data_IF_307709722285
#
_entry.id   IF_307709722285
#
_cell.length_a   1.000
_cell.length_b   1.000
_cell.length_c   1.000
_cell.angle_alpha   90.00
_cell.angle_beta   90.00
_cell.angle_gamma   90.00
#
_symmetry.space_group_name_H-M   'P 1'
#
loop_
_entity.id
_entity.type
_entity.pdbx_description
1 polymer ?
#
# COMPACT_ATOMS: atom_id res chain seq x y z
N UNK A 1 3.68 17.00 -32.79
CA UNK A 1 3.68 15.63 -32.31
C UNK A 1 4.77 15.05 -32.20
N UNK A 2 5.21 14.61 -30.70
CA UNK A 2 6.86 14.28 -31.08
C UNK A 2 6.38 12.71 -31.00
N UNK A 3 7.32 11.98 -31.95
CA UNK A 3 7.71 9.86 -32.26
C UNK A 3 7.30 9.22 -30.34
N UNK A 4 7.53 9.83 -29.75
CA UNK A 4 7.85 9.81 -28.11
C UNK A 4 5.78 10.01 -27.61
N UNK A 5 5.54 10.31 -28.15
CA UNK A 5 3.65 10.71 -28.17
C UNK A 5 3.00 9.95 -28.38
N UNK A 6 2.99 9.46 -29.83
CA UNK A 6 2.57 8.01 -30.77
C UNK A 6 2.82 6.82 -30.31
N UNK A 7 4.20 6.76 -29.52
CA UNK A 7 4.75 5.49 -28.97
C UNK A 7 3.68 5.27 -27.84
N UNK A 8 3.89 6.70 -27.15
CA UNK A 8 3.13 6.19 -25.58
C UNK A 8 1.38 6.24 -25.75
N UNK A 9 1.22 6.68 -27.30
CA UNK A 9 -0.73 6.23 -27.41
C UNK A 9 -0.69 5.18 -27.53
N UNK A 10 -0.15 4.27 -28.99
CA UNK A 10 0.64 3.23 -28.88
C UNK A 10 0.36 2.26 -27.79
N UNK A 11 0.84 2.46 -27.28
CA UNK A 11 1.16 1.74 -25.81
C UNK A 11 0.08 1.80 -24.66
N UNK A 12 -0.26 3.17 -24.31
CA UNK A 12 -2.10 3.25 -23.24
C UNK A 12 -2.61 3.13 -24.04
N UNK A 13 -2.90 2.83 -25.03
CA UNK A 13 -4.32 2.50 -25.96
C UNK A 13 -4.92 1.64 -25.94
N UNK A 14 -4.75 0.45 -24.75
CA UNK A 14 -5.49 -0.71 -24.43
C UNK A 14 -6.43 -0.45 -23.27
N UNK A 15 -7.64 -0.65 -23.13
CA UNK A 15 -8.53 -0.73 -22.18
C UNK A 15 -8.33 -0.90 -20.67
N UNK A 16 -7.26 -1.06 -20.41
CA UNK A 16 -6.68 -1.55 -18.95
C UNK A 16 -6.01 -0.12 -18.15
N UNK A 17 -5.54 0.65 -18.97
CA UNK A 17 -4.58 1.21 -17.92
C UNK A 17 -5.17 2.57 -17.37
N UNK A 18 -5.23 3.31 -16.08
CA UNK A 18 -5.87 4.14 -15.35
C UNK A 18 -5.13 5.79 -15.91
N UNK A 19 -4.52 5.51 -17.08
CA UNK A 19 -3.69 6.79 -17.41
C UNK A 19 -3.79 6.77 -18.96
N UNK A 20 -4.01 7.98 -19.73
CA UNK A 20 -4.58 7.67 -20.66
C UNK A 20 -3.67 9.85 -21.42
N UNK A 21 -3.01 9.19 -22.74
CA UNK A 21 -2.92 10.63 -23.17
C UNK A 21 -3.92 11.59 -24.12
N UNK A 22 -4.46 12.95 -23.59
CA UNK A 22 -5.23 13.79 -23.95
C UNK A 22 -4.67 14.72 -24.32
N UNK A 23 -4.56 15.53 -25.73
CA UNK A 23 -4.09 17.08 -25.41
C UNK A 23 -2.62 16.92 -25.47
N UNK A 24 -1.79 16.27 -25.52
CA UNK A 24 -0.17 16.12 -24.95
C UNK A 24 0.18 15.80 -23.22
N UNK A 25 -0.99 15.95 -22.39
CA UNK A 25 -1.22 16.12 -21.11
C UNK A 25 -1.28 14.27 -20.47
N UNK A 26 -0.67 13.97 -19.57
CA UNK A 26 -0.66 12.40 -19.06
C UNK A 26 -2.25 12.87 -18.18
N UNK A 27 -3.30 12.01 -18.60
CA UNK A 27 -4.60 12.12 -17.58
C UNK A 27 -4.54 10.59 -16.39
N UNK A 28 -4.15 10.80 -15.08
CA UNK A 28 -4.52 9.73 -14.49
C UNK A 28 -6.24 9.82 -13.51
N UNK A 29 -6.97 8.49 -13.82
CA UNK A 29 -7.67 8.40 -13.07
C UNK A 29 -7.82 7.62 -11.96
N UNK A 30 -8.16 7.63 -10.51
CA UNK A 30 -8.18 7.18 -9.68
C UNK A 30 -6.86 6.08 -9.15
N UNK A 31 -5.81 6.49 -9.72
CA UNK A 31 -4.38 6.03 -9.52
C UNK A 31 -3.28 7.03 -9.04
N UNK A 32 -2.47 6.62 -8.12
CA UNK A 32 -1.32 7.64 -7.99
C UNK A 32 -0.19 6.43 -7.56
N UNK A 33 1.26 6.99 -7.50
CA UNK A 33 2.73 6.58 -7.53
C UNK A 33 3.35 7.19 -8.82
N UNK A 34 4.45 5.80 -9.28
CA UNK A 34 5.26 5.81 -9.94
C UNK A 34 4.64 4.99 -11.23
N UNK A 35 4.80 5.30 -12.35
CA UNK A 35 4.33 4.67 -13.38
C UNK A 35 5.54 4.54 -14.69
N UNK A 36 6.14 3.79 -14.85
CA UNK A 36 7.49 3.41 -15.88
C UNK A 36 6.50 3.06 -17.36
N UNK A 37 6.94 4.20 -18.28
CA UNK A 37 6.30 4.05 -19.56
C UNK A 37 7.38 3.13 -20.36
N UNK A 38 8.38 3.28 -20.28
CA UNK A 38 9.60 3.04 -21.05
C UNK A 38 10.99 2.89 -20.11
N UNK A 39 12.37 2.14 -20.33
CA UNK A 39 13.14 2.67 -19.87
C UNK A 39 13.53 3.93 -19.59
N UNK A 40 13.81 4.14 -18.60
CA UNK A 40 14.51 5.83 -18.63
C UNK A 40 12.86 6.91 -18.91
N UNK A 41 11.93 6.25 -18.84
CA UNK A 41 10.77 7.56 -19.06
C UNK A 41 9.83 6.75 -17.84
N UNK A 42 10.14 7.46 -16.54
CA UNK A 42 9.03 7.49 -15.24
C UNK A 42 7.70 8.51 -15.10
N UNK A 43 6.55 8.68 -14.93
CA UNK A 43 5.68 9.14 -14.67
C UNK A 43 5.44 9.17 -13.24
N UNK A 44 5.09 10.05 -12.88
CA UNK A 44 4.92 9.94 -10.88
C UNK A 44 3.37 11.14 -10.89
N UNK A 45 2.07 10.25 -10.06
CA UNK A 45 1.50 10.83 -9.71
C UNK A 45 1.14 10.62 -8.17
N UNK A 46 1.02 12.20 -8.34
CA UNK A 46 0.32 12.61 -6.57
C UNK A 46 -0.53 12.46 -6.53
N UNK A 47 -1.24 11.59 -5.63
CA UNK A 47 -2.61 11.84 -4.82
C UNK A 47 -3.67 13.46 -5.07
N UNK A 48 -4.48 13.65 -5.20
CA UNK A 48 -5.24 14.89 -5.11
C UNK A 48 -5.04 15.75 -4.19
N UNK A 49 -4.56 15.44 -2.96
CA UNK A 49 -4.52 15.62 -1.55
C UNK A 49 -3.33 15.59 -0.93
N UNK A 50 -2.39 15.27 -1.68
CA UNK A 50 -0.89 15.69 -1.63
C UNK A 50 -0.76 16.47 -2.28
N UNK A 51 -0.74 16.44 -4.12
CA UNK A 51 -0.28 17.22 -4.88
C UNK A 51 1.50 17.51 -4.99
N UNK A 52 1.89 17.87 -6.27
CA UNK A 52 2.95 17.92 -7.22
C UNK A 52 4.00 18.78 -6.26
N UNK A 53 2.93 19.75 -5.18
CA UNK A 53 3.73 21.57 -5.10
C UNK A 53 3.99 20.99 -3.66
N UNK A 54 3.27 20.11 -3.00
CA UNK A 54 3.46 19.85 -1.52
C UNK A 54 5.31 19.26 -1.38
N UNK A 55 6.10 19.38 -0.99
CA UNK A 55 7.80 19.05 -0.77
C UNK A 55 7.38 17.59 -0.73
N UNK A 56 7.12 17.32 0.62
CA UNK A 56 7.36 16.09 1.46
C UNK A 56 6.05 15.02 0.79
N UNK A 57 5.63 15.58 -0.81
CA UNK A 57 4.43 14.17 -1.17
C UNK A 57 4.73 13.09 -1.08
N UNK A 58 5.61 12.53 -1.69
CA UNK A 58 6.24 11.26 -2.23
C UNK A 58 6.60 10.61 -0.54
N UNK A 59 7.22 11.42 0.29
CA UNK A 59 7.29 10.77 1.93
C UNK A 59 5.68 10.45 2.54
N UNK A 60 4.90 11.10 2.39
CA UNK A 60 3.32 11.04 2.82
C UNK A 60 2.83 10.09 1.75
N UNK A 61 2.86 10.18 0.27
CA UNK A 61 2.25 8.98 -0.30
C UNK A 61 2.75 7.36 0.12
N UNK A 62 4.36 7.43 0.79
CA UNK A 62 4.62 6.04 0.93
C UNK A 62 4.13 5.47 2.46
N UNK A 63 4.30 6.58 2.85
CA UNK A 63 3.10 6.13 4.21
C UNK A 63 1.40 5.59 3.71
N UNK A 64 1.11 6.23 2.87
CA UNK A 64 -0.39 5.82 2.83
C UNK A 64 0.03 4.33 1.85
N UNK A 65 0.35 4.19 0.78
CA UNK A 65 0.89 3.24 0.01
C UNK A 65 0.87 2.08 1.09
N UNK A 66 1.72 2.09 2.16
CA UNK A 66 1.99 1.37 3.31
C UNK A 66 1.36 0.90 3.80
N UNK A 67 0.31 1.44 4.21
CA UNK A 67 -1.62 1.67 5.19
C UNK A 67 -2.04 0.89 4.32
N UNK A 68 -2.41 1.60 3.16
CA UNK A 68 -3.32 0.45 1.84
C UNK A 68 -3.06 -0.94 1.69
N UNK A 69 -1.93 -1.23 1.28
CA UNK A 69 -1.25 -2.61 1.57
C UNK A 69 -1.28 -3.51 2.58
N UNK A 70 -0.90 -2.97 3.90
CA UNK A 70 -0.41 -4.05 5.00
C UNK A 70 -1.01 -3.72 5.96
N UNK A 71 -1.81 -2.90 6.07
CA UNK A 71 -2.31 -2.51 7.22
C UNK A 71 -1.91 -2.27 8.21
N UNK A 72 -0.64 -1.98 8.24
CA UNK A 72 0.59 -1.91 9.01
C UNK A 72 1.75 -0.77 8.32
N UNK A 73 2.15 0.23 9.55
CA UNK A 73 3.29 1.23 9.36
C UNK A 73 4.93 0.69 9.12
N UNK A 74 4.60 0.32 7.60
CA UNK A 74 5.94 -0.52 7.52
C UNK A 74 7.43 1.10 7.79
N UNK A 75 7.07 2.43 7.92
CA UNK A 75 8.07 3.55 7.51
C UNK A 75 7.71 3.88 9.15
N UNK A 76 8.76 3.73 10.36
CA UNK A 76 9.35 4.30 11.20
C UNK A 76 9.27 5.97 10.84
N UNK A 77 8.93 6.39 12.17
CA UNK A 77 9.26 8.18 12.27
C UNK A 77 10.53 7.89 11.90
N UNK A 78 10.68 8.96 10.80
CA UNK A 78 12.28 9.40 10.42
C UNK A 78 12.80 9.23 9.60
N UNK A 79 11.92 9.29 8.26
CA UNK A 79 12.64 9.44 7.42
C UNK A 79 12.94 11.17 6.99
N UNK A 80 13.43 10.87 7.52
CA UNK A 80 14.37 12.71 7.43
C UNK A 80 14.81 12.11 5.71
N UNK A 81 14.27 13.33 4.75
CA UNK A 81 14.85 13.54 3.64
C UNK A 81 16.39 13.99 3.89
N UNK A 82 17.45 13.73 3.38
CA UNK A 82 18.58 14.13 3.57
C UNK A 82 18.71 15.51 2.77
N UNK A 83 18.56 16.48 3.51
CA UNK A 83 18.79 17.90 2.94
C UNK A 83 19.64 17.76 1.66
N UNK A 84 19.07 18.14 0.14
CA UNK A 84 20.43 17.93 -0.63
C UNK A 84 19.36 17.51 -1.65
N UNK A 85 18.80 16.66 -2.22
CA UNK A 85 18.50 15.75 -3.30
C UNK A 85 17.28 15.70 -3.25
N UNK A 86 16.18 16.31 -4.24
CA UNK A 86 15.01 15.64 -4.52
C UNK A 86 14.68 14.10 -4.60
N UNK A 87 14.72 13.07 -3.65
CA UNK A 87 14.59 11.73 -3.70
C UNK A 87 13.56 11.49 -4.32
N UNK A 88 13.80 10.98 -5.67
CA UNK A 88 12.23 10.22 -6.46
C UNK A 88 12.34 8.65 -5.86
N UNK A 89 10.68 8.53 -6.11
CA UNK A 89 9.70 7.67 -5.25
C UNK A 89 10.05 6.15 -5.16
N UNK A 90 11.29 6.34 -6.14
CA UNK A 90 11.97 4.98 -6.23
C UNK A 90 13.17 4.67 -5.41
N UNK A 91 13.92 6.17 -5.23
CA UNK A 91 15.31 6.53 -4.13
C UNK A 91 14.33 5.71 -2.49
N UNK A 92 13.30 6.22 -2.36
CA UNK A 92 12.59 6.38 -1.03
C UNK A 92 12.40 4.96 -1.03
N UNK A 93 11.87 4.00 -1.54
CA UNK A 93 11.57 3.20 -1.70
C UNK A 93 12.51 2.07 -1.17
N UNK A 94 13.91 2.20 -2.20
CA UNK A 94 14.71 1.69 -2.27
C UNK A 94 15.27 1.69 -0.57
N UNK A 95 15.45 3.04 -0.35
CA UNK A 95 16.41 3.72 1.12
C UNK A 95 15.32 2.80 2.31
N UNK A 96 14.07 2.50 2.13
CA UNK A 96 13.13 1.79 3.21
C UNK A 96 13.59 0.53 3.30
N UNK A 97 13.84 0.04 1.62
CA UNK A 97 13.93 -1.22 2.04
C UNK A 97 15.64 -1.68 2.35
N UNK A 98 16.49 -0.82 1.90
CA UNK A 98 17.87 -1.25 3.10
C UNK A 98 18.04 -1.17 4.34
N UNK A 99 16.79 0.01 4.82
CA UNK A 99 16.89 0.46 6.06
C UNK A 99 16.53 -0.73 6.89
N UNK A 100 15.35 -1.53 6.51
CA UNK A 100 14.69 -2.75 6.74
C UNK A 100 15.32 -3.83 6.86
N UNK A 101 15.98 -4.24 5.96
CA UNK A 101 17.16 -5.61 6.28
C UNK A 101 18.53 -5.16 7.11
N UNK A 102 18.97 -4.06 7.18
CA UNK A 102 19.81 -3.53 7.90
C UNK A 102 19.52 -4.29 9.24
N UNK A 103 18.24 -3.52 9.54
CA UNK A 103 17.73 -3.88 10.78
C UNK A 103 17.48 -5.40 11.00
N UNK A 104 16.89 -6.04 9.98
CA UNK A 104 16.79 -7.19 10.41
C UNK A 104 18.14 -8.14 10.02
N UNK A 105 19.09 -8.28 9.78
CA UNK A 105 20.32 -8.85 9.01
C UNK A 105 21.19 -9.48 10.39
N UNK A 106 20.45 -8.77 11.50
CA UNK A 106 21.37 -9.47 13.16
C UNK A 106 20.99 -10.79 13.54
N UNK A 107 19.99 -11.33 13.00
CA UNK A 107 19.02 -12.57 12.64
C UNK A 107 18.97 -13.07 11.34
N UNK A 108 20.04 -13.92 10.74
CA UNK A 108 19.90 -14.44 9.67
C UNK A 108 18.68 -15.13 9.17
N UNK A 109 17.69 -14.81 8.90
CA UNK A 109 16.67 -15.35 7.71
C UNK A 109 16.87 -16.78 7.24
N UNK A 110 16.87 -17.99 8.09
CA UNK A 110 17.49 -18.97 7.94
C UNK A 110 16.08 -20.30 8.19
N UNK A 111 15.81 -21.10 6.99
CA UNK A 111 15.24 -22.17 7.34
C UNK A 111 15.73 -23.79 7.17
N UNK A 112 14.81 -24.58 7.12
CA UNK A 112 14.58 -25.70 6.86
C UNK A 112 14.52 -26.12 5.62
N UNK A 113 15.53 -26.71 4.69
CA UNK A 113 15.40 -26.79 3.43
C UNK A 113 15.56 -28.49 2.94
N UNK A 114 14.52 -29.42 2.10
CA UNK A 114 15.10 -30.87 1.62
C UNK A 114 16.06 -30.42 1.01
N UNK A 115 17.49 -31.10 0.81
CA UNK A 115 18.67 -31.46 -0.37
C UNK A 115 18.72 -32.78 -0.78
N UNK A 116 18.96 -33.11 -1.16
CA UNK A 116 19.62 -34.35 -2.05
C UNK A 116 20.58 -34.20 -2.04
N UNK A 117 21.50 -35.34 -1.84
CA UNK A 117 23.36 -35.22 -1.98
C UNK A 117 23.42 -36.32 -2.49
N UNK A 118 24.08 -36.71 -2.97
CA UNK A 118 24.96 -38.21 -3.51
C UNK A 118 26.06 -38.43 -2.67
N UNK A 119 26.34 -39.18 -1.80
CA UNK A 119 27.24 -39.64 -1.20
C UNK A 119 27.40 -41.22 -0.78
N UNK A 120 29.10 -41.48 -0.30
CA UNK A 120 28.49 -42.84 0.46
C UNK A 120 28.84 -42.81 1.74
N UNK A 121 27.80 -41.80 2.50
CA UNK A 121 27.83 -41.15 3.48
C UNK A 121 26.10 -42.02 3.91
N UNK A 122 25.87 -42.71 5.40
CA UNK A 122 24.89 -42.79 5.83
C UNK A 122 24.01 -41.78 6.85
N UNK A 123 24.54 -40.58 6.71
CA UNK A 123 24.19 -39.65 7.47
C UNK A 123 23.00 -38.75 6.72
N UNK A 124 21.61 -39.76 6.87
CA UNK A 124 20.65 -38.85 6.58
C UNK A 124 19.52 -40.00 6.16
N UNK A 125 18.26 -39.50 5.63
CA UNK A 125 17.01 -40.55 4.87
C UNK A 125 17.56 -41.10 4.13
N UNK A 126 17.91 -42.67 3.71
CA UNK A 126 18.16 -42.90 2.29
C UNK A 126 16.80 -44.38 2.23
N UNK A 127 16.08 -43.77 0.97
CA UNK A 127 15.33 -45.08 0.69
C UNK A 127 15.59 -46.19 0.36
N UNK A 128 14.98 -47.48 0.98
CA UNK A 128 15.64 -49.08 0.85
C UNK A 128 16.13 -49.03 -0.86
N UNK A 129 15.42 -48.65 -1.70
CA UNK A 129 15.83 -49.23 -3.09
C UNK A 129 16.93 -48.41 -3.48
N UNK A 130 17.54 -47.32 -2.76
CA UNK A 130 19.12 -46.74 -2.79
C UNK A 130 19.97 -47.48 -2.28
N UNK A 131 19.91 -48.20 -1.58
CA UNK A 131 21.01 -48.40 -0.59
C UNK A 131 21.18 -50.08 -1.39
N UNK A 132 19.82 -50.66 -2.29
CA UNK A 132 20.13 -51.75 -2.51
C UNK A 132 20.46 -51.43 -3.76
N UNK A 133 20.42 -50.15 -4.41
CA UNK A 133 21.30 -50.15 -5.85
C UNK A 133 21.65 -48.75 -6.15
N UNK A 134 22.72 -48.75 -5.24
CA UNK A 134 23.21 -47.26 -5.45
C UNK A 134 23.42 -46.91 -6.78
N UNK A 135 23.99 -45.36 -7.12
CA UNK A 135 24.17 -44.43 -8.12
C UNK A 135 25.92 -44.63 -8.10
N UNK A 136 26.74 -44.47 -9.53
CA UNK A 136 27.58 -44.49 -9.50
C UNK A 136 28.41 -43.59 -8.08
N UNK A 137 27.74 -42.49 -8.20
CA UNK A 137 28.39 -41.37 -7.04
C UNK A 137 27.84 -41.83 -5.75
N UNK A 138 27.42 -42.57 -5.08
CA UNK A 138 26.47 -43.17 -3.58
C UNK A 138 25.38 -43.09 -3.80
N UNK A 139 24.90 -43.63 -2.35
CA UNK A 139 23.74 -43.28 -1.56
C UNK A 139 23.13 -41.64 -2.32
N UNK A 140 21.47 -41.63 -2.42
CA UNK A 140 21.02 -40.82 -2.47
C UNK A 140 20.16 -40.42 -1.16
N UNK A 141 20.95 -39.08 -0.73
CA UNK A 141 20.83 -38.86 1.01
C UNK A 141 19.49 -37.54 0.66
N UNK A 142 18.36 -37.63 1.63
CA UNK A 142 17.59 -36.54 1.55
C UNK A 142 17.73 -36.20 2.96
N UNK A 143 18.24 -34.86 3.57
CA UNK A 143 18.96 -34.23 4.41
C UNK A 143 17.92 -32.72 4.65
N UNK A 144 17.54 -32.45 5.63
CA UNK A 144 17.38 -30.95 5.98
C UNK A 144 18.34 -29.94 6.29
N UNK A 145 18.17 -29.33 5.59
CA UNK A 145 19.98 -28.52 5.73
C UNK A 145 18.84 -26.63 6.01
N UNK A 146 19.84 -26.30 7.50
CA UNK A 146 19.18 -24.90 8.11
C UNK A 146 20.29 -24.11 6.95
N UNK A 147 19.24 -23.71 6.23
CA UNK A 147 19.69 -22.77 5.39
C UNK A 147 19.29 -21.45 4.77
N UNK A 148 20.03 -20.58 4.28
CA UNK A 148 19.78 -18.89 4.04
C UNK A 148 19.21 -18.88 2.64
N UNK A 149 19.67 -20.25 1.96
CA UNK A 149 19.45 -20.49 0.55
C UNK A 149 17.42 -20.80 0.90
N UNK A 150 16.02 -19.93 0.84
CA UNK A 150 14.81 -19.93 1.51
C UNK A 150 14.00 -19.11 0.36
N UNK A 151 12.70 -19.86 0.11
CA UNK A 151 11.83 -18.98 -0.12
C UNK A 151 11.63 -17.73 -0.05
N UNK A 152 11.69 -16.95 1.23
CA UNK A 152 11.60 -15.47 2.17
C UNK A 152 12.78 -14.93 1.67
N UNK A 153 14.21 -15.51 1.79
CA UNK A 153 15.15 -14.79 0.82
C UNK A 153 15.31 -14.89 -0.25
N UNK A 154 14.62 -15.49 -1.15
CA UNK A 154 14.35 -15.50 -2.73
C UNK A 154 13.74 -14.51 -2.82
N UNK A 155 12.56 -13.95 -2.32
CA UNK A 155 11.90 -12.61 -2.55
C UNK A 155 12.40 -11.40 -2.34
N UNK A 156 13.46 -10.96 -1.33
CA UNK A 156 13.77 -10.30 -1.15
C UNK A 156 15.25 -10.24 -2.31
N UNK A 157 16.08 -10.93 -2.11
CA UNK A 157 17.14 -10.61 -3.26
C UNK A 157 16.25 -10.20 -4.80
N UNK A 158 15.28 -11.46 -4.83
CA UNK A 158 15.09 -10.84 -6.41
C UNK A 158 14.38 -8.75 -6.11
N UNK A 159 13.65 -8.83 -5.36
CA UNK A 159 13.57 -7.33 -5.02
C UNK A 159 14.77 -6.56 -4.83
N UNK A 160 15.74 -7.18 -4.51
CA UNK A 160 17.24 -6.09 -4.82
C UNK A 160 17.31 -5.77 -6.05
N UNK A 161 17.19 -6.91 -6.73
CA UNK A 161 18.06 -7.54 -8.20
C UNK A 161 17.03 -6.50 -9.20
N UNK A 162 15.61 -6.26 -8.99
CA UNK A 162 14.98 -5.58 -9.83
C UNK A 162 14.64 -4.28 -9.77
N UNK A 163 15.18 -3.61 -8.56
CA UNK A 163 15.15 -2.38 -8.50
C UNK A 163 16.26 -1.45 -8.48
N UNK A 164 17.67 -2.79 -8.27
CA UNK A 164 19.08 -1.82 -8.59
C UNK A 164 18.87 -1.21 -9.25
N UNK A 165 19.11 -1.81 -10.36
CA UNK A 165 19.26 -0.72 -11.84
C UNK A 165 18.28 0.67 -11.99
N UNK A 166 17.22 0.92 -11.29
CA UNK A 166 16.11 2.00 -11.54
C UNK A 166 16.47 2.94 -10.25
N UNK A 167 17.71 2.51 -9.35
CA UNK A 167 18.35 3.52 -8.00
C UNK A 167 19.15 4.54 -9.00
N UNK A 168 18.96 5.92 -9.29
CA UNK A 168 19.61 6.92 -9.51
C UNK A 168 20.97 7.27 -8.83
N UNK A 169 20.83 7.18 -7.57
CA UNK A 169 21.51 7.24 -6.02
C UNK A 169 22.93 6.17 -6.19
N UNK A 170 23.89 6.51 -6.54
CA UNK A 170 25.15 5.70 -6.76
C UNK A 170 25.59 4.96 -5.58
N UNK A 171 25.55 5.49 -4.50
CA UNK A 171 25.29 4.91 -2.80
C UNK A 171 24.45 4.10 -2.76
N UNK A 172 23.17 4.54 -2.96
CA UNK A 172 21.94 3.78 -2.69
C UNK A 172 21.87 2.67 -3.23
N UNK A 173 22.04 2.47 -4.61
CA UNK A 173 22.29 1.91 -5.71
C UNK A 173 23.56 0.47 -5.07
N UNK A 174 24.71 0.83 -4.94
CA UNK A 174 25.38 -0.55 -4.37
C UNK A 174 25.30 -0.99 -2.75
N UNK A 175 24.15 -0.14 -2.30
CA UNK A 175 23.52 -0.82 -0.93
C UNK A 175 22.73 -1.63 -0.94
N UNK A 176 22.15 -1.21 -2.37
CA UNK A 176 20.91 -2.34 -2.76
C UNK A 176 21.52 -3.62 -3.19
N UNK A 177 22.25 -3.20 -4.16
CA UNK A 177 23.10 -4.60 -5.16
C UNK A 177 23.80 -5.56 -3.87
N UNK A 178 24.47 -5.13 -2.54
CA UNK A 178 24.45 -5.05 -1.44
C UNK A 178 23.69 -6.64 -0.59
N UNK A 179 22.60 -5.86 -0.81
CA UNK A 179 21.40 -6.78 -0.46
C UNK A 179 21.80 -8.31 -0.67
N UNK A 180 21.49 -8.39 -2.25
CA UNK A 180 21.11 -9.71 -2.81
C UNK A 180 22.74 -10.44 -2.76
N UNK A 181 23.96 -9.62 -3.01
CA UNK A 181 25.27 -10.38 -2.65
C UNK A 181 25.26 -11.12 -1.18
N UNK A 182 24.78 -10.20 -0.02
CA UNK A 182 24.56 -10.94 1.23
C UNK A 182 23.94 -12.29 1.29
N UNK A 183 22.98 -12.41 0.63
CA UNK A 183 22.09 -13.74 0.74
C UNK A 183 22.37 -14.36 0.30
N UNK A 184 23.40 -13.97 -0.87
CA UNK A 184 24.31 -15.49 -2.12
C UNK A 184 23.21 -15.32 -2.80
N UNK A 185 23.45 -16.68 -3.87
CA UNK A 185 22.81 -17.20 -4.89
C UNK A 185 21.19 -18.00 -3.73
N UNK A 186 19.72 -17.41 -4.70
CA UNK A 186 18.90 -17.78 -4.66
C UNK A 186 18.03 -18.16 -5.54
N UNK A 187 17.67 -19.26 -5.72
CA UNK A 187 16.19 -19.66 -6.31
C UNK A 187 15.15 -18.76 -6.58
N UNK A 188 14.46 -18.54 -7.91
CA UNK A 188 13.44 -17.93 -8.38
C UNK A 188 12.11 -17.37 -7.07
N UNK A 189 12.14 -16.04 -7.15
CA UNK A 189 10.87 -15.79 -6.04
C UNK A 189 9.42 -16.41 -6.91
N UNK A 190 8.77 -16.88 -5.41
CA UNK A 190 7.81 -17.63 -5.56
C UNK A 190 6.71 -16.68 -6.22
N UNK A 191 5.90 -16.93 -7.35
CA UNK A 191 4.93 -16.38 -7.87
C UNK A 191 3.37 -15.63 -6.67
N UNK A 192 3.38 -16.76 -5.70
CA UNK A 192 2.69 -16.64 -4.91
C UNK A 192 3.15 -16.87 -3.40
N UNK A 193 3.71 -16.03 -3.09
CA UNK A 193 4.67 -15.88 -1.29
C UNK A 193 4.09 -16.21 -0.60
N UNK A 194 4.36 -16.55 0.49
CA UNK A 194 3.81 -16.84 1.69
C UNK A 194 3.47 -15.32 2.32
N UNK A 195 2.14 -15.64 3.13
CA UNK A 195 1.57 -13.76 3.63
C UNK A 195 2.85 -13.53 5.23
N UNK A 196 3.19 -14.93 5.71
CA UNK A 196 4.29 -14.17 6.62
C UNK A 196 5.42 -14.88 6.44
N UNK A 197 6.17 -14.56 7.04
CA UNK A 197 7.81 -15.18 7.61
C UNK A 197 7.66 -15.90 9.01
N UNK A 198 8.36 -17.12 8.93
CA UNK A 198 8.50 -17.96 10.41
C UNK A 198 8.13 -17.15 11.57
N UNK A 199 7.56 -17.57 12.77
CA UNK A 199 7.44 -16.28 13.89
C UNK A 199 9.39 -16.36 14.55
N UNK A 200 9.63 -17.39 14.65
CA UNK A 200 11.03 -16.97 14.95
C UNK A 200 11.56 -15.92 14.06
N UNK A 201 11.33 -15.26 13.40
CA UNK A 201 11.86 -14.61 12.08
C UNK A 201 11.00 -13.31 12.21
N UNK A 202 10.11 -13.25 12.68
CA UNK A 202 9.17 -11.75 13.07
C UNK A 202 10.04 -10.32 12.54
N UNK A 203 10.99 -10.47 12.50
CA UNK A 203 11.53 -9.10 12.56
C UNK A 203 11.99 -9.03 11.14
N UNK A 204 12.02 -10.00 10.27
CA UNK A 204 11.72 -9.69 9.09
C UNK A 204 10.48 -9.81 8.13
N UNK A 205 9.51 -9.77 9.00
CA UNK A 205 8.60 -9.37 8.22
C UNK A 205 8.42 -8.05 7.33
N UNK A 206 8.18 -7.07 7.95
CA UNK A 206 8.65 -5.53 7.12
C UNK A 206 9.09 -5.92 5.78
N UNK A 207 10.40 -5.72 6.12
CA UNK A 207 11.64 -6.58 4.78
C UNK A 207 10.84 -7.02 3.78
N UNK A 208 10.23 -8.22 4.33
CA UNK A 208 9.79 -9.17 3.38
C UNK A 208 8.46 -9.01 2.68
N UNK A 209 7.51 -7.98 3.25
CA UNK A 209 6.37 -7.60 2.74
C UNK A 209 6.90 -6.58 1.82
N UNK A 210 7.14 -5.86 2.16
CA UNK A 210 8.32 -4.96 0.86
C UNK A 210 8.94 -5.48 -0.33
N UNK A 211 9.73 -6.44 0.26
CA UNK A 211 10.24 -7.19 -1.17
C UNK A 211 9.30 -8.02 -1.89
N UNK A 212 8.05 -8.47 -1.46
CA UNK A 212 6.84 -9.15 -2.28
C UNK A 212 6.23 -8.24 -2.62
N UNK A 213 5.97 -6.68 -2.67
CA UNK A 213 5.47 -5.74 -2.75
C UNK A 213 6.02 -4.92 -4.18
N UNK A 214 7.67 -4.82 -3.70
CA UNK A 214 8.59 -4.66 -4.88
C UNK A 214 8.22 -5.49 -6.25
N UNK A 215 8.54 -6.76 -6.02
CA UNK A 215 8.41 -8.00 -7.15
C UNK A 215 7.14 -7.87 -7.36
N UNK A 216 5.71 -7.73 -6.97
CA UNK A 216 4.30 -7.67 -7.73
C UNK A 216 4.41 -6.57 -8.34
N UNK A 217 5.75 -5.40 -8.56
CA UNK A 217 5.56 -4.08 -9.13
C UNK A 217 4.37 -3.61 -8.64
N UNK A 218 4.56 -3.42 -7.51
CA UNK A 218 3.19 -2.39 -6.76
C UNK A 218 1.81 -2.22 -7.47
N UNK A 219 1.49 -2.76 -8.01
CA UNK A 219 0.23 -3.22 -8.27
C UNK A 219 -0.55 -3.07 -9.92
N UNK A 220 0.32 -2.40 -10.88
CA UNK A 220 0.04 -2.77 -12.71
C UNK A 220 1.08 -3.58 -12.86
N UNK A 221 0.78 -4.71 -13.00
CA UNK A 221 1.63 -5.40 -14.62
C UNK A 221 0.87 -5.49 -16.02
N UNK A 222 1.24 -4.61 -16.57
CA UNK A 222 1.07 -4.77 -18.15
C UNK A 222 1.55 -6.34 -18.45
N UNK A 223 0.43 -6.98 -19.13
CA UNK A 223 1.04 -8.11 -19.78
C UNK A 223 1.91 -8.28 -20.56
N UNK A 224 2.27 -9.44 -20.90
CA UNK A 224 3.67 -9.89 -22.17
C UNK A 224 3.35 -9.14 -23.50
N UNK A 225 4.05 -8.15 -23.75
CA UNK A 225 3.92 -8.20 -25.55
C UNK A 225 3.76 -6.80 -25.35
N UNK A 226 2.94 -6.15 -23.60
CA UNK A 226 2.58 -5.00 -23.54
C UNK A 226 3.79 -4.33 -22.52
N UNK A 227 4.38 -3.29 -22.05
CA UNK A 227 5.59 -3.35 -21.73
C UNK A 227 5.40 -3.25 -19.68
N UNK A 228 6.26 -4.59 -19.59
CA UNK A 228 6.28 -4.60 -18.14
C UNK A 228 7.13 -4.04 -17.68
N UNK A 229 6.45 -2.59 -16.77
CA UNK A 229 7.23 -1.90 -16.27
C UNK A 229 6.69 -1.90 -14.20
N UNK A 230 7.94 -2.17 -13.87
CA UNK A 230 7.54 -1.84 -12.40
C UNK A 230 7.41 -0.68 -11.92
N UNK A 231 5.71 -0.13 -11.41
CA UNK A 231 5.27 0.71 -11.40
C UNK A 231 4.88 0.58 -9.47
N UNK A 232 4.77 2.06 -9.14
CA UNK A 232 4.25 1.63 -7.45
C UNK A 232 3.12 2.92 -7.85
N UNK A 233 1.86 2.03 -8.21
CA UNK A 233 0.81 2.52 -8.06
C UNK A 233 -0.15 2.41 -7.38
N UNK A 234 -0.86 2.95 -6.67
CA UNK A 234 -2.35 2.76 -5.84
C UNK A 234 -3.31 3.29 -6.48
N UNK A 235 -4.92 2.40 -6.74
CA UNK A 235 -5.73 3.00 -6.18
C UNK A 235 -6.15 3.88 -4.79
N UNK A 236 -6.37 5.44 -5.31
CA UNK A 236 -6.46 6.76 -4.37
C UNK A 236 -7.32 6.67 -2.99
N UNK A 237 -8.57 6.08 -4.05
CA UNK A 237 -9.76 6.29 -2.74
C UNK A 237 -9.56 5.23 -1.88
N UNK A 238 -9.33 3.96 -2.23
CA UNK A 238 -9.12 3.03 -1.24
C UNK A 238 -8.00 3.27 -0.40
N UNK A 239 -6.89 3.67 -0.80
CA UNK A 239 -5.55 4.14 0.05
C UNK A 239 -6.49 5.12 1.13
N UNK A 240 -7.10 6.13 0.43
CA UNK A 240 -7.62 7.32 1.26
C UNK A 240 -8.49 6.82 2.67
N UNK A 241 -9.19 5.70 2.31
CA UNK A 241 -10.41 5.14 2.87
C UNK A 241 -9.22 4.17 3.99
N UNK A 242 -8.23 3.16 3.87
CA UNK A 242 -7.50 2.43 4.58
C UNK A 242 -6.83 3.42 5.59
N UNK A 243 -6.26 4.54 5.11
CA UNK A 243 -5.80 5.61 5.91
C UNK A 243 -6.71 5.89 7.01
N UNK A 244 -8.07 6.07 6.48
CA UNK A 244 -9.10 6.88 7.93
C UNK A 244 -8.86 5.71 8.47
N UNK A 245 -9.45 4.47 8.00
CA UNK A 245 -9.33 3.20 9.11
C UNK A 245 -8.29 3.22 10.00
N UNK A 246 -7.50 3.07 9.88
CA UNK A 246 -6.21 3.05 10.16
C UNK A 246 -5.92 3.98 11.69
N UNK A 247 -6.52 5.66 11.16
CA UNK A 247 -6.27 6.89 11.80
C UNK A 247 -7.31 6.77 13.07
N UNK A 248 -8.31 6.35 12.39
CA UNK A 248 -9.47 5.84 13.73
C UNK A 248 -9.06 4.93 14.59
N UNK A 249 -8.87 3.78 13.97
CA UNK A 249 -8.49 2.77 14.88
C UNK A 249 -7.30 2.92 15.96
N UNK A 250 -6.55 3.89 15.75
CA UNK A 250 -5.73 4.54 16.34
C UNK A 250 -6.00 5.64 17.86
N UNK A 251 -6.89 6.53 16.69
CA UNK A 251 -7.47 7.69 17.53
C UNK A 251 -8.62 7.66 18.57
N UNK A 252 -9.48 6.90 18.28
CA UNK A 252 -10.68 6.12 18.64
C UNK A 252 -10.83 5.13 19.96
N UNK A 253 -9.63 4.92 20.71
CA UNK A 253 -9.64 4.27 21.40
C UNK A 253 -10.02 4.39 23.20
N UNK A 254 -10.57 3.82 23.45
CA UNK A 254 -10.91 2.78 23.52
C UNK A 254 -12.20 1.85 22.97
N UNK A 255 -13.04 2.78 22.13
CA UNK A 255 -13.93 2.38 21.05
C UNK A 255 -13.96 1.45 19.92
N UNK A 256 -15.20 0.55 19.99
CA UNK A 256 -15.06 -0.36 18.50
C UNK A 256 -15.14 0.52 17.25
N UNK A 257 -13.86 0.27 16.25
CA UNK A 257 -14.13 0.14 14.99
C UNK A 257 -14.22 -0.32 13.83
N UNK A 258 -15.46 -0.61 13.02
CA UNK A 258 -15.82 -1.72 12.34
C UNK A 258 -15.73 -1.54 10.91
N UNK A 259 -14.85 -2.08 10.24
CA UNK A 259 -15.07 -1.39 8.59
C UNK A 259 -15.99 -2.45 8.30
N UNK A 260 -16.55 -1.46 6.85
CA UNK A 260 -17.71 -2.26 6.04
C UNK A 260 -19.00 -2.73 6.78
N UNK A 261 -19.12 -2.06 7.92
CA UNK A 261 -20.62 -2.93 8.49
C UNK A 261 -21.85 -2.77 7.62
N UNK A 262 -22.12 -4.10 7.47
CA UNK A 262 -23.28 -4.48 6.64
C UNK A 262 -25.16 -4.23 7.56
N UNK A 263 -25.67 -3.52 6.61
CA UNK A 263 -26.78 -3.29 6.70
C UNK A 263 -28.00 -3.16 5.92
N UNK A 264 -28.81 -4.06 5.90
CA UNK A 264 -30.10 -4.22 5.10
C UNK A 264 -30.85 -2.65 5.12
N UNK A 265 -30.82 -2.15 4.23
CA UNK A 265 -31.87 -0.92 3.98
C UNK A 265 -33.51 -1.29 3.19
N UNK A 266 -33.46 -2.47 3.05
CA UNK A 266 -34.96 -3.14 2.53
C UNK A 266 -35.28 -4.49 1.65
N UNK A 267 -35.47 -4.97 1.04
CA UNK A 267 -36.02 -6.09 0.13
C UNK A 267 -36.30 -5.96 -1.57
N UNK A 268 -35.68 -6.92 -2.26
CA UNK A 268 -36.60 -6.42 -3.58
C UNK A 268 -38.11 -7.29 -4.24
N UNK A 269 -38.19 -6.92 -4.69
CA UNK A 269 -39.56 -8.09 -4.74
C UNK A 269 -39.19 -9.18 -4.98
N UNK A 270 -37.90 -9.76 -5.69
CA UNK A 270 -37.49 -11.48 -5.69
C UNK A 270 -37.33 -12.06 -4.04
N UNK A 271 -37.31 -11.21 -2.96
CA UNK A 271 -37.03 -11.26 -1.85
C UNK A 271 -35.60 -10.85 -1.47
N UNK A 272 -34.71 -10.75 -1.87
CA UNK A 272 -33.17 -10.16 -1.81
C UNK A 272 -32.78 -9.20 -1.43
N UNK A 273 -32.37 -9.41 -0.02
CA UNK A 273 -31.79 -8.12 0.72
C UNK A 273 -31.07 -6.98 -0.34
N UNK A 274 -31.78 -5.83 -0.10
CA UNK A 274 -30.46 -4.27 -0.44
C UNK A 274 -29.66 -4.20 0.54
N UNK A 275 -28.24 -4.55 0.83
CA UNK A 275 -27.32 -3.93 2.14
C UNK A 275 -27.10 -3.04 1.72
N UNK A 276 -26.07 -1.93 2.21
CA UNK A 276 -25.53 -0.52 2.24
C UNK A 276 -24.38 -0.82 3.20
N UNK A 277 -23.41 -0.36 2.91
CA UNK A 277 -22.17 -0.60 3.72
C UNK A 277 -20.90 0.82 3.85
N UNK A 278 -21.44 1.16 5.21
CA UNK A 278 -20.32 2.64 5.36
C UNK A 278 -18.98 2.27 5.72
N UNK A 279 -18.21 2.70 5.38
CA UNK A 279 -16.93 2.77 5.38
C UNK A 279 -16.31 2.20 6.67
N UNK A 280 -16.94 3.17 7.42
CA UNK A 280 -16.23 2.99 8.98
C UNK A 280 -17.58 2.92 10.31
N UNK A 281 -17.58 2.26 10.69
CA UNK A 281 -18.66 2.44 11.90
C UNK A 281 -17.67 2.15 13.83
N UNK A 282 -18.28 3.54 14.34
CA UNK A 282 -17.47 3.30 15.48
C UNK A 282 -18.70 3.01 16.47
N UNK A 283 -18.37 2.54 17.41
CA UNK A 283 -18.94 2.26 18.40
C UNK A 283 -18.44 2.48 20.13
N UNK A 284 -18.81 3.85 20.55
CA UNK A 284 -18.02 4.36 21.88
C UNK A 284 -18.21 3.42 23.02
N UNK A 285 -17.81 3.57 23.89
CA UNK A 285 -17.79 2.52 25.31
C UNK A 285 -19.54 3.27 25.75
N UNK A 286 -19.50 4.37 26.09
CA UNK A 286 -20.79 5.08 26.20
C UNK A 286 -22.12 4.75 25.51
N UNK A 287 -22.10 3.92 24.01
CA UNK A 287 -23.29 3.32 23.66
C UNK A 287 -23.07 4.26 22.48
N UNK A 288 -22.62 5.18 21.96
CA UNK A 288 -23.10 6.16 21.31
C UNK A 288 -22.19 5.18 19.75
N UNK A 289 -23.24 5.03 18.82
CA UNK A 289 -22.88 5.21 17.17
C UNK A 289 -22.84 6.16 16.39
N UNK A 290 -21.47 6.04 15.83
CA UNK A 290 -21.15 6.90 14.36
C UNK A 290 -21.12 6.84 13.50
N UNK A 291 -21.50 6.83 12.38
CA UNK A 291 -21.07 6.37 10.83
C UNK A 291 -20.04 7.06 10.09
N UNK A 292 -18.70 7.19 9.17
CA UNK A 292 -18.11 7.46 8.73
C UNK A 292 -17.78 7.30 6.98
N UNK A 293 -17.94 7.99 6.22
CA UNK A 293 -17.63 7.17 5.00
C UNK A 293 -16.93 8.23 4.34
N UNK A 294 -15.80 8.12 3.62
CA UNK A 294 -14.61 8.19 2.96
C UNK A 294 -14.99 8.89 1.30
N UNK A 295 -14.54 10.10 1.11
CA UNK A 295 -15.37 10.48 -0.03
C UNK A 295 -14.37 11.33 -0.96
N UNK A 296 -13.30 10.71 -1.69
CA UNK A 296 -12.00 10.67 -2.39
C UNK A 296 -12.43 11.53 -3.81
N UNK A 297 -13.30 12.39 -3.89
CA UNK A 297 -13.65 13.12 -5.13
C UNK A 297 -13.59 14.15 -5.34
N UNK A 298 -12.33 14.51 -6.08
CA UNK A 298 -11.34 16.11 -6.10
C UNK A 298 -12.65 16.96 -6.87
N UNK A 299 -13.14 17.95 -6.11
CA UNK A 299 -13.36 19.09 -6.17
C UNK A 299 -12.86 20.38 -6.91
N UNK A 300 -12.73 20.60 -7.82
CA UNK A 300 -12.04 21.93 -8.51
C UNK A 300 -12.90 22.74 -8.06
N UNK A 301 -13.87 23.01 -7.14
CA UNK A 301 -15.06 23.86 -6.89
C UNK A 301 -14.84 25.04 -5.95
N UNK A 302 -14.88 25.86 -5.51
CA UNK A 302 -14.24 27.05 -5.44
C UNK A 302 -15.52 27.11 -3.81
N UNK A 303 -16.56 25.99 -3.52
CA UNK A 303 -17.14 26.42 -2.21
C UNK A 303 -17.34 24.93 -2.07
N UNK A 304 -17.00 24.03 -1.19
CA UNK A 304 -17.07 22.70 -0.63
C UNK A 304 -18.20 22.19 -0.57
N UNK A 305 -19.31 21.70 -0.73
CA UNK A 305 -20.63 21.34 -0.89
C UNK A 305 -20.70 19.25 -0.82
N UNK A 306 -21.72 19.42 -0.10
CA UNK A 306 -22.14 17.39 -0.18
C UNK A 306 -23.09 17.68 -1.75
N UNK A 307 -22.63 16.50 -2.56
CA UNK A 307 -22.89 15.97 -3.26
C UNK A 307 -24.61 15.86 -3.25
N UNK A 308 -25.80 15.95 -4.08
CA UNK A 308 -26.77 14.95 -4.11
C UNK A 308 -26.77 13.63 -3.87
N UNK A 309 -25.55 13.06 -4.70
CA UNK A 309 -25.44 11.25 -4.69
C UNK A 309 -24.85 11.02 -3.57
N UNK A 310 -23.85 11.79 -2.73
CA UNK A 310 -22.91 11.65 -1.43
C UNK A 310 -23.97 11.78 -0.31
N UNK A 311 -24.88 12.93 0.00
CA UNK A 311 -26.14 12.92 0.78
C UNK A 311 -27.07 11.88 0.32
N UNK A 312 -27.69 11.22 -0.57
CA UNK A 312 -28.70 10.23 -0.33
C UNK A 312 -28.28 8.79 -0.32
N UNK A 313 -26.73 8.75 -0.39
CA UNK A 313 -26.15 7.61 0.27
C UNK A 313 -25.86 7.62 1.33
N UNK A 314 -25.55 8.44 2.50
CA UNK A 314 -25.21 8.95 3.75
C UNK A 314 -26.93 8.81 4.32
N UNK A 315 -28.18 9.30 3.76
CA UNK A 315 -29.18 8.85 4.36
C UNK A 315 -29.66 7.62 4.12
N UNK A 316 -29.62 6.79 3.24
CA UNK A 316 -29.72 5.45 2.70
C UNK A 316 -28.86 4.68 3.96
N UNK A 317 -27.70 4.69 4.28
CA UNK A 317 -26.66 4.43 5.60
C UNK A 317 -27.42 4.99 7.08
N UNK A 318 -27.96 5.86 6.95
CA UNK A 318 -28.50 6.36 8.26
C UNK A 318 -29.70 5.54 8.70
N UNK A 319 -30.46 5.42 7.44
CA UNK A 319 -32.10 4.75 7.61
C UNK A 319 -31.55 2.94 7.68
N UNK A 320 -30.87 2.43 7.12
CA UNK A 320 -30.47 0.89 7.11
C UNK A 320 -29.98 0.37 8.49
N UNK A 321 -29.24 1.75 8.97
CA UNK A 321 -28.34 1.44 10.53
C UNK A 321 -29.31 1.89 11.84
N UNK A 322 -30.39 2.95 11.68
CA UNK A 322 -31.14 3.54 12.56
C UNK A 322 -30.27 4.38 13.32
N UNK A 323 -28.53 5.15 12.92
CA UNK A 323 -27.96 5.79 13.74
C UNK A 323 -28.18 7.35 12.80
N UNK A 324 -28.24 8.21 13.69
CA UNK A 324 -29.01 9.68 12.88
C UNK A 324 -27.68 10.70 12.42
N UNK A 325 -26.97 10.21 12.92
CA UNK A 325 -25.32 10.92 12.34
C UNK A 325 -24.53 10.39 11.47
N UNK A 326 -24.42 10.73 10.14
CA UNK A 326 -23.27 10.37 9.30
C UNK A 326 -22.37 11.50 8.97
N UNK A 327 -20.74 11.06 8.84
CA UNK A 327 -19.99 12.03 8.64
C UNK A 327 -19.19 11.88 7.40
N UNK A 328 -19.38 12.67 6.41
CA UNK A 328 -18.53 12.39 4.88
C UNK A 328 -16.91 12.83 5.20
N UNK A 329 -16.36 12.31 5.33
CA UNK A 329 -14.47 12.47 5.14
C UNK A 329 -14.02 13.18 3.90
N UNK A 330 -13.62 14.35 3.46
CA UNK A 330 -12.75 14.85 2.09
C UNK A 330 -11.94 15.08 2.30
N UNK A 331 -10.85 14.68 1.95
CA UNK A 331 -9.36 15.27 1.67
C UNK A 331 -9.05 16.39 1.45
N UNK A 332 -8.33 17.42 2.14
CA UNK A 332 -8.59 18.76 1.81
C UNK A 332 -7.52 18.82 0.13
N UNK A 333 -8.37 19.73 -0.64
CA UNK A 333 -7.55 20.03 -1.66
C UNK A 333 -6.23 19.95 -1.55
N UNK A 334 -5.09 19.49 -2.60
CA UNK A 334 -3.80 19.99 -2.65
C UNK A 334 -3.28 21.31 -3.37
N UNK A 335 -5.02 22.05 -3.98
CA UNK A 335 -5.06 23.29 -4.53
C UNK A 335 -5.17 24.48 -3.83
N UNK A 336 -5.53 24.00 -2.45
CA UNK A 336 -5.63 24.63 -0.99
C UNK A 336 -4.50 24.86 -0.32
N UNK A 337 -4.46 26.27 0.07
CA UNK A 337 -3.18 26.72 1.62
C UNK A 337 -3.32 24.95 2.26
N UNK A 338 -2.25 24.72 2.67
CA UNK A 338 -2.36 23.47 3.51
C UNK A 338 -2.59 24.20 4.82
N UNK A 339 -3.49 23.26 5.98
CA UNK A 339 -3.49 23.75 7.10
C UNK A 339 -1.95 24.05 8.01
N UNK A 340 -2.22 24.13 9.14
CA UNK A 340 -1.23 23.93 10.40
C UNK A 340 -0.52 23.11 10.30
N UNK A 341 -1.55 21.65 11.00
CA UNK A 341 -1.12 20.60 11.09
C UNK A 341 -1.75 19.79 10.42
N UNK A 342 -1.32 18.70 10.25
CA UNK A 342 -1.74 17.01 10.32
C UNK A 342 -2.50 16.61 10.67
N UNK A 343 -3.79 16.51 10.27
CA UNK A 343 -5.33 15.91 11.01
C UNK A 343 -6.40 16.81 11.20
N UNK A 344 -5.85 18.37 10.82
CA UNK A 344 -6.68 19.56 11.20
C UNK A 344 -8.29 19.02 10.24
N UNK A 345 -9.29 18.89 11.04
CA UNK A 345 -10.30 18.78 10.19
C UNK A 345 -11.09 20.31 10.70
N UNK A 346 -12.02 20.73 9.35
CA UNK A 346 -12.52 21.62 9.18
C UNK A 346 -14.06 21.19 8.76
N UNK A 347 -15.44 21.46 9.49
CA UNK A 347 -16.65 21.43 9.16
C UNK A 347 -16.64 22.24 7.83
N UNK A 348 -17.87 21.88 6.95
CA UNK A 348 -17.88 23.16 5.72
C UNK A 348 -19.57 23.10 5.51
N UNK A 349 -20.28 22.13 5.78
CA UNK A 349 -21.57 21.92 5.65
C UNK A 349 -22.55 20.57 6.86
N UNK A 350 -23.25 21.21 7.02
CA UNK A 350 -24.40 20.12 7.83
C UNK A 350 -25.82 20.43 6.82
N UNK A 351 -25.86 19.05 6.85
CA UNK A 351 -27.84 19.37 6.35
C UNK A 351 -28.59 18.04 7.56
N UNK A 352 -29.39 18.70 7.79
CA UNK A 352 -30.29 17.47 8.27
C UNK A 352 -31.82 17.39 7.25
N UNK A 353 -32.08 16.17 7.47
CA UNK A 353 -33.56 15.57 6.51
C UNK A 353 -34.11 14.98 7.68
N UNK A 354 -35.26 14.70 7.88
CA UNK A 354 -36.06 14.01 9.05
C UNK A 354 -35.66 14.00 10.46
N UNK A 355 -35.24 14.38 10.55
CA UNK A 355 -33.93 14.42 12.23
C UNK A 355 -32.82 13.63 12.19
N UNK A 356 -32.21 13.18 10.83
CA UNK A 356 -31.21 12.57 10.26
C UNK A 356 -29.92 13.71 10.07
N UNK A 357 -28.99 13.46 10.20
CA UNK A 357 -27.80 14.69 10.12
C UNK A 357 -26.50 14.26 9.59
N UNK A 358 -26.52 14.70 8.09
CA UNK A 358 -25.18 14.74 7.76
C UNK A 358 -24.29 15.48 7.46
N UNK A 359 -22.98 15.18 7.88
CA UNK A 359 -22.01 16.17 8.31
C UNK A 359 -20.38 16.24 7.67
N UNK A 360 -20.56 17.05 6.43
CA UNK A 360 -19.33 17.04 5.62
C UNK A 360 -17.98 18.13 5.63
N UNK A 361 -16.83 17.35 6.31
CA UNK A 361 -15.76 17.14 6.69
C UNK A 361 -14.42 17.42 5.70
N UNK A 362 -13.55 18.26 5.80
CA UNK A 362 -12.41 18.77 5.33
C UNK A 362 -11.26 17.98 6.16
N UNK A 363 -10.77 16.74 5.77
CA UNK A 363 -9.20 16.66 6.77
C UNK A 363 -7.77 17.01 5.94
N UNK A 364 -6.95 17.44 6.47
CA UNK A 364 -5.66 17.66 6.18
C UNK A 364 -4.66 16.55 6.50
N UNK A 365 -4.35 15.81 5.08
CA UNK A 365 -3.35 14.43 4.64
C UNK A 365 -2.40 14.95 4.97
N UNK A 366 -1.80 16.36 4.48
CA UNK A 366 -0.27 16.79 4.40
C UNK A 366 0.70 16.49 5.67
N UNK A 367 1.74 15.98 5.35
CA UNK A 367 3.20 15.74 6.49
C UNK A 367 2.63 14.61 7.36
N UNK A 368 1.91 13.77 7.12
CA UNK A 368 2.10 12.13 7.21
C UNK A 368 3.68 11.56 7.41
N UNK A 369 4.31 12.11 6.99
CA UNK A 369 5.56 11.36 7.18
C UNK A 369 6.32 11.98 8.19
N UNK A 370 5.94 13.15 8.64
CA UNK A 370 6.52 13.90 9.26
C UNK A 370 6.15 13.08 10.66
N UNK A 371 7.22 13.53 11.97
CA UNK A 371 6.93 12.54 13.16
C UNK A 371 6.20 13.16 13.87
N UNK A 372 5.51 12.23 14.22
CA UNK A 372 4.14 12.36 14.74
C UNK A 372 3.14 12.49 13.89
N UNK A 373 3.19 12.42 12.78
CA UNK A 373 1.93 13.28 11.75
C UNK A 373 0.82 12.33 11.62
N UNK A 374 1.02 10.88 11.85
CA UNK A 374 -0.46 9.34 11.49
C UNK A 374 -0.93 9.62 13.08
N UNK A 375 -0.33 10.25 14.03
CA UNK A 375 -0.87 10.03 15.24
C UNK A 375 -1.52 11.59 15.49
N UNK A 376 -0.61 12.66 14.42
CA UNK A 376 -1.73 14.23 14.51
C UNK A 376 -3.27 13.98 13.98
N UNK A 377 -3.26 13.03 12.50
CA UNK A 377 -4.16 12.58 11.87
C UNK A 377 -5.28 11.72 12.73
N UNK A 378 -4.97 10.76 13.52
CA UNK A 378 -5.39 9.91 14.05
C UNK A 378 -6.34 10.63 15.66
N UNK A 379 -5.61 12.03 15.97
CA UNK A 379 -6.60 12.73 16.84
C UNK A 379 -7.61 12.97 16.12
N UNK A 380 -6.84 14.32 15.27
CA UNK A 380 -7.93 14.55 14.11
C UNK A 380 -9.21 14.34 14.10
N UNK A 381 -9.10 12.74 13.59
CA UNK A 381 -10.72 12.42 13.35
C UNK A 381 -11.14 11.96 14.55
N UNK A 382 -10.52 11.61 15.70
CA UNK A 382 -11.21 11.21 16.57
C UNK A 382 -11.90 12.21 17.06
N UNK A 383 -11.40 13.60 17.06
CA UNK A 383 -12.76 14.61 17.33
C UNK A 383 -13.47 14.63 16.60
N UNK A 384 -14.04 13.19 16.06
CA UNK A 384 -15.12 13.45 15.04
C UNK A 384 -15.93 12.74 15.60
N UNK A 385 -16.13 12.39 16.59
CA UNK A 385 -16.43 10.73 17.70
C UNK A 385 -17.08 11.46 18.53
#
# INVERSE_FOLDING_TARGET
MSIQGERIRSLLGGKTVPIRLEDDAFVAEDVAGLVRLLPGLEVEIAPKFLGLTWPSWREDFLVVANLARSGQLLVHEGISASTGARDDLTSLVARTFVDLFERSRRRPLRTYRAASTFEWSLDGEIEAEDILMPAENGYQLRSLLFSVQNKYNAQISSAARLMGPDVRDGVLQRQVRRVAQRLGPQGPPSPRPARRVPARHRSWQDCYELANQINAGFGVRLAPGKLLAPGYVLTTWLAFEQLLLTAMRIGAQPAQVTYHARFELGKRSTGDAVVVQPDILVRTPNGAHVLFDAKYKGRAQQSPSISPADLYEALAFSEASGINRVTLIYPRPADRVAAQQTGTVEKFEEITVSGRTVVGVVLECRGLSARGGLTSLAKGVASLI
#
